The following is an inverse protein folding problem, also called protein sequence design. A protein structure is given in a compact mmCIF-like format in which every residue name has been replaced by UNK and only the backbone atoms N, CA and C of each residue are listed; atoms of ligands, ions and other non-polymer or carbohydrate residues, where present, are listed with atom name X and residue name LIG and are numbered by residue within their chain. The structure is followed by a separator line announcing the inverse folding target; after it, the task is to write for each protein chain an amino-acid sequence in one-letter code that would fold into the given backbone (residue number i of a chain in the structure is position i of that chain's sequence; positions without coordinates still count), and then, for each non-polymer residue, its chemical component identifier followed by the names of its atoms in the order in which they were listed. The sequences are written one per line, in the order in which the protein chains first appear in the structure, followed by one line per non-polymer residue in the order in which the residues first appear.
data_IF_961016142658
#
_entry.id   IF_961016142658
#
_cell.length_a   1.000
_cell.length_b   1.000
_cell.length_c   1.000
_cell.angle_alpha   90.00
_cell.angle_beta   90.00
_cell.angle_gamma   90.00
#
_symmetry.space_group_name_H-M   'P 1'
#
loop_
_entity.id
_entity.type
_entity.pdbx_description
1 polymer ?
#
# COMPACT_ATOMS: atom_id res chain seq x y z
N UNK A 1 22.62 10.63 -0.50
CA UNK A 1 22.38 9.88 0.74
C UNK A 1 21.19 10.27 1.08
N UNK A 2 20.10 9.36 1.62
CA UNK A 2 19.06 10.12 1.81
C UNK A 2 19.66 10.08 3.66
N UNK A 3 19.81 10.93 4.50
CA UNK A 3 19.74 11.28 5.41
C UNK A 3 18.82 10.72 6.37
N UNK A 4 19.03 9.10 7.47
CA UNK A 4 18.11 8.63 8.12
C UNK A 4 17.17 8.93 8.50
N UNK A 5 16.31 8.27 8.42
CA UNK A 5 14.83 8.46 8.89
C UNK A 5 15.29 7.99 10.39
N UNK A 6 14.32 9.18 11.66
CA UNK A 6 14.68 8.88 12.63
C UNK A 6 13.78 8.15 13.32
N UNK A 7 13.98 7.27 14.25
CA UNK A 7 12.96 6.45 14.94
C UNK A 7 13.16 6.95 16.25
N UNK A 8 12.17 8.00 16.75
CA UNK A 8 12.43 8.72 18.36
C UNK A 8 10.94 8.03 18.98
N UNK A 9 11.33 8.38 20.66
CA UNK A 9 10.03 7.81 21.06
C UNK A 9 9.61 9.18 22.22
N UNK A 10 8.32 8.93 21.96
CA UNK A 10 7.73 10.43 22.61
C UNK A 10 7.72 9.94 24.04
N UNK A 11 7.78 11.44 24.77
CA UNK A 11 7.13 11.39 25.94
C UNK A 11 6.25 9.93 26.96
N UNK A 12 5.23 9.67 25.82
CA UNK A 12 4.36 8.85 25.96
C UNK A 12 4.83 7.54 26.09
N UNK A 13 6.28 7.22 25.45
CA UNK A 13 6.92 6.46 25.36
C UNK A 13 6.55 5.30 23.71
N UNK A 14 5.66 5.56 23.01
CA UNK A 14 5.74 5.44 21.32
C UNK A 14 6.33 5.92 20.80
N UNK A 15 6.84 4.51 19.96
CA UNK A 15 7.92 5.18 18.95
C UNK A 15 7.22 6.16 17.44
N UNK A 16 7.85 7.00 17.18
CA UNK A 16 7.52 7.44 15.99
C UNK A 16 8.29 8.08 14.97
N UNK A 17 8.13 7.81 13.29
CA UNK A 17 8.72 8.58 12.65
C UNK A 17 9.20 10.10 12.90
N UNK A 18 10.72 10.28 13.10
CA UNK A 18 10.49 11.92 12.05
C UNK A 18 10.76 11.80 11.28
N UNK A 19 9.72 12.79 10.14
CA UNK A 19 9.78 12.60 9.17
C UNK A 19 10.73 14.11 8.98
N UNK A 20 11.78 14.17 7.47
CA UNK A 20 12.58 15.40 7.74
C UNK A 20 13.06 15.33 6.56
N UNK A 21 12.73 16.79 5.96
CA UNK A 21 12.92 16.95 4.82
C UNK A 21 14.12 17.14 4.32
N UNK A 22 14.95 16.14 3.26
CA UNK A 22 16.44 16.28 2.99
C UNK A 22 17.09 17.42 2.55
N UNK A 23 16.24 18.44 2.17
CA UNK A 23 16.58 19.44 1.64
C UNK A 23 17.35 20.31 2.39
N UNK A 24 16.20 20.49 3.55
CA UNK A 24 16.50 21.71 4.65
C UNK A 24 16.74 20.83 6.07
N UNK A 25 16.78 19.92 6.47
CA UNK A 25 16.54 19.43 7.22
C UNK A 25 15.75 19.94 8.54
N UNK A 26 15.04 20.22 8.49
CA UNK A 26 13.14 20.58 9.13
C UNK A 26 12.94 19.66 9.24
N UNK A 27 12.40 19.22 10.55
CA UNK A 27 10.96 18.40 10.85
C UNK A 27 9.43 18.64 9.95
N UNK A 28 9.54 18.04 8.81
CA UNK A 28 8.00 18.29 8.26
C UNK A 28 6.80 17.77 9.35
N UNK A 29 6.86 16.49 9.40
CA UNK A 29 6.12 16.48 10.92
C UNK A 29 6.14 14.48 11.70
N UNK A 30 5.47 14.44 12.81
CA UNK A 30 6.01 13.12 13.49
C UNK A 30 4.99 12.65 13.38
N UNK A 31 5.06 10.89 13.06
CA UNK A 31 3.93 9.97 12.79
C UNK A 31 4.01 8.96 13.63
N UNK A 32 3.05 8.52 14.32
CA UNK A 32 3.02 7.66 15.51
C UNK A 32 3.09 6.39 14.54
N UNK A 33 4.58 5.54 15.27
CA UNK A 33 4.39 3.64 14.57
C UNK A 33 3.47 2.91 15.27
N UNK A 34 2.15 2.26 14.35
CA UNK A 34 1.60 1.30 14.72
C UNK A 34 1.87 0.30 15.50
N UNK A 35 1.44 0.04 16.30
CA UNK A 35 1.83 -1.30 17.52
C UNK A 35 1.46 -2.46 17.03
N UNK A 36 1.72 -3.01 17.64
CA UNK A 36 1.84 -4.92 17.09
C UNK A 36 0.18 -5.37 17.35
N UNK A 37 -1.08 -4.49 17.94
CA UNK A 37 -2.26 -4.50 18.39
C UNK A 37 -2.60 -4.16 17.10
N UNK A 38 -2.51 -3.11 17.13
CA UNK A 38 -3.44 -2.12 15.96
C UNK A 38 -3.01 -2.76 14.68
N UNK A 39 -1.57 -3.66 14.60
CA UNK A 39 -0.98 -4.73 13.25
C UNK A 39 -2.39 -6.04 13.11
N UNK A 40 -2.50 -6.60 14.68
CA UNK A 40 -3.52 -7.19 14.52
C UNK A 40 -4.89 -7.10 14.09
N UNK A 41 -5.73 -5.85 14.74
CA UNK A 41 -6.80 -5.35 13.89
C UNK A 41 -6.67 -5.47 12.99
N UNK A 42 -5.50 -4.96 11.91
CA UNK A 42 -5.53 -4.52 10.77
C UNK A 42 -5.85 -5.43 10.18
N UNK A 43 -5.05 -6.88 10.70
CA UNK A 43 -5.10 -7.91 9.73
C UNK A 43 -6.22 -8.59 9.97
N UNK A 44 -6.56 -8.62 11.05
CA UNK A 44 -8.36 -9.29 12.01
C UNK A 44 -9.40 -8.68 10.80
N UNK A 45 -9.61 -7.12 10.65
CA UNK A 45 -10.39 -6.55 9.63
C UNK A 45 -10.64 -7.10 8.31
N UNK A 46 -9.49 -6.74 7.70
CA UNK A 46 -9.37 -7.21 6.52
C UNK A 46 -9.67 -8.79 6.34
N UNK A 47 -9.37 -10.07 6.99
CA UNK A 47 -9.59 -11.23 7.11
C UNK A 47 -11.07 -11.75 7.00
N UNK A 48 -11.34 -11.10 8.07
CA UNK A 48 -12.96 -10.37 8.38
C UNK A 48 -13.80 -10.58 7.18
N UNK A 49 -13.19 -9.26 6.29
CA UNK A 49 -13.96 -8.77 5.22
C UNK A 49 -14.09 -9.30 3.96
N UNK A 50 -12.79 -10.23 3.53
CA UNK A 50 -12.08 -10.38 2.36
C UNK A 50 -13.28 -11.25 1.87
N UNK A 51 -13.44 -12.31 2.01
CA UNK A 51 -14.69 -13.16 1.81
C UNK A 51 -16.20 -12.39 1.02
N UNK A 52 -16.06 -11.19 1.39
CA UNK A 52 -17.46 -10.36 0.98
C UNK A 52 -17.01 -10.08 0.06
N UNK A 53 -15.15 -9.19 -0.24
CA UNK A 53 -15.12 -8.69 -1.36
C UNK A 53 -15.00 -9.76 -2.66
N UNK A 54 -14.19 -10.51 -2.32
CA UNK A 54 -14.19 -12.26 -3.38
C UNK A 54 -15.36 -12.35 -4.10
N UNK A 55 -16.08 -12.30 -2.82
CA UNK A 55 -17.50 -13.14 -3.53
C UNK A 55 -18.11 -11.59 -4.93
N UNK A 56 -17.92 -10.96 -4.80
CA UNK A 56 -18.37 -9.79 -5.80
C UNK A 56 -17.03 -10.56 -7.57
N UNK A 57 -18.52 -9.99 -8.36
CA UNK A 57 -18.27 -10.64 -9.42
C UNK A 57 -16.38 -9.68 -10.60
N UNK A 58 -15.90 -10.17 -10.98
CA UNK A 58 -14.84 -9.75 -10.95
C UNK A 58 -14.48 -8.13 -12.17
N UNK A 59 -15.71 -7.85 -12.68
CA UNK A 59 -15.87 -6.97 -13.40
C UNK A 59 -16.29 -6.02 -12.07
N UNK A 60 -17.05 -5.92 -11.34
CA UNK A 60 -17.64 -5.21 -10.20
C UNK A 60 -16.15 -4.99 -9.67
N UNK A 61 -15.32 -5.79 -8.90
CA UNK A 61 -14.42 -5.49 -8.22
C UNK A 61 -13.42 -4.74 -9.40
N UNK A 62 -13.10 -4.77 -10.26
CA UNK A 62 -12.17 -3.87 -11.38
C UNK A 62 -12.96 -2.36 -11.39
N UNK A 63 -13.90 -2.33 -11.55
CA UNK A 63 -14.98 -1.02 -11.65
C UNK A 63 -14.45 0.21 -10.28
N UNK A 64 -14.73 -1.22 -9.04
CA UNK A 64 -14.46 -0.28 -7.43
C UNK A 64 -13.30 0.29 -7.73
N UNK A 65 -11.95 -0.58 -7.79
CA UNK A 65 -11.06 -0.40 -7.92
C UNK A 65 -10.22 0.86 -8.83
N UNK A 66 -11.08 0.86 -10.01
CA UNK A 66 -10.57 1.98 -11.15
C UNK A 66 -11.23 3.39 -10.04
N UNK A 67 -12.22 3.59 -9.38
CA UNK A 67 -12.94 4.35 -8.38
C UNK A 67 -11.85 4.87 -7.49
N UNK A 68 -11.40 3.83 -6.89
CA UNK A 68 -10.69 4.29 -5.73
C UNK A 68 -9.33 4.88 -5.93
N UNK A 69 -8.66 4.36 -6.95
CA UNK A 69 -7.77 4.94 -7.26
C UNK A 69 -7.84 6.62 -8.47
N UNK A 70 -8.76 6.61 -8.75
CA UNK A 70 -9.02 8.05 -9.30
C UNK A 70 -8.88 9.06 -8.04
N UNK A 71 -9.53 8.53 -6.80
CA UNK A 71 -9.69 9.44 -5.96
C UNK A 71 -8.45 9.87 -5.25
N UNK A 72 -7.00 9.34 -5.57
CA UNK A 72 -5.75 9.89 -5.39
C UNK A 72 -5.65 11.36 -5.91
N UNK A 73 -6.42 11.80 -7.54
CA UNK A 73 -6.01 13.10 -7.94
C UNK A 73 -6.74 13.63 -7.64
N UNK A 74 -8.52 13.46 -7.31
CA UNK A 74 -9.37 13.82 -6.71
C UNK A 74 -9.36 14.21 -5.02
N UNK A 75 -8.18 13.90 -4.42
CA UNK A 75 -7.46 14.01 -3.33
C UNK A 75 -6.80 15.62 -2.82
N UNK A 76 -5.79 16.05 -4.45
CA UNK A 76 -5.28 16.67 -4.36
C UNK A 76 -3.82 16.42 -5.06
N UNK A 77 -3.80 16.43 -6.54
CA UNK A 77 -2.36 16.38 -6.89
C UNK A 77 -1.51 17.08 -6.80
N UNK A 78 -1.57 18.32 -7.14
CA UNK A 78 -0.59 19.21 -6.59
C UNK A 78 0.14 19.66 -5.05
N UNK A 79 -0.91 19.01 -3.87
CA UNK A 79 -0.78 18.89 -2.57
C UNK A 79 0.10 17.51 -2.46
N UNK A 80 0.13 16.41 -2.95
CA UNK A 80 0.57 15.22 -3.47
C UNK A 80 1.91 15.29 -3.68
N UNK A 81 1.94 15.89 -4.75
CA UNK A 81 3.11 16.22 -5.68
C UNK A 81 4.40 17.51 -4.70
N UNK A 82 3.77 17.98 -3.99
CA UNK A 82 4.86 18.89 -3.34
C UNK A 82 4.70 18.02 -1.86
N UNK A 83 4.30 16.80 -1.52
CA UNK A 83 4.80 16.46 -0.36
C UNK A 83 5.68 15.53 -0.62
N UNK A 84 5.77 14.86 -1.49
CA UNK A 84 6.45 13.82 -2.31
C UNK A 84 8.07 15.00 -2.31
N UNK A 85 7.64 15.92 -3.07
CA UNK A 85 9.50 16.79 -2.81
C UNK A 85 10.00 17.12 -1.58
N UNK A 86 8.76 16.90 -0.51
CA UNK A 86 9.52 17.81 1.18
C UNK A 86 9.86 16.19 1.56
N UNK A 87 9.20 15.51 1.55
CA UNK A 87 10.00 13.95 1.92
C UNK A 87 10.96 13.36 1.52
N UNK A 88 10.94 13.45 -0.11
CA UNK A 88 11.98 12.49 -0.15
C UNK A 88 13.14 13.26 -1.40
N UNK A 89 12.68 14.29 -1.36
CA UNK A 89 13.55 15.43 -2.37
C UNK A 89 13.73 15.26 -4.10
N UNK A 90 12.59 14.54 -4.56
CA UNK A 90 11.87 14.48 -5.81
C UNK A 90 11.90 16.32 -6.64
N UNK A 91 12.60 16.39 -7.67
CA UNK A 91 11.63 17.07 -8.43
C UNK A 91 10.51 17.78 -8.26
N UNK A 92 9.88 18.53 -7.85
CA UNK A 92 8.43 18.89 -8.04
C UNK A 92 7.98 18.29 -9.79
N UNK A 93 8.42 18.80 -10.87
CA UNK A 93 8.66 18.12 -12.05
C UNK A 93 8.08 16.65 -12.08
N UNK A 94 9.16 15.90 -11.70
CA UNK A 94 9.22 14.28 -11.47
C UNK A 94 7.73 13.85 -10.96
N UNK A 95 7.75 14.23 -9.52
CA UNK A 95 6.54 14.43 -8.58
C UNK A 95 5.35 14.86 -8.67
N UNK A 96 5.04 15.33 -10.08
CA UNK A 96 3.67 15.96 -10.65
C UNK A 96 3.46 15.03 -11.95
N UNK A 97 4.39 14.41 -12.34
CA UNK A 97 4.59 13.43 -13.44
C UNK A 97 4.12 11.93 -12.83
N UNK A 98 5.03 11.57 -11.69
CA UNK A 98 4.40 10.48 -10.79
C UNK A 98 2.84 10.58 -10.59
N UNK A 99 2.14 11.19 -9.87
CA UNK A 99 1.18 11.90 -9.44
C UNK A 99 0.07 10.95 -10.59
N UNK A 100 0.34 12.15 -11.96
CA UNK A 100 -0.60 11.95 -12.75
C UNK A 100 -0.64 10.92 -13.56
N UNK A 101 0.35 10.24 -13.44
CA UNK A 101 0.78 8.77 -14.21
C UNK A 101 -0.26 7.41 -13.84
N UNK A 102 -0.26 8.06 -12.62
CA UNK A 102 -1.29 7.05 -11.29
C UNK A 102 -2.22 7.36 -11.06
N UNK A 103 -2.84 8.64 -11.21
CA UNK A 103 -4.10 8.91 -11.54
C UNK A 103 -4.89 8.62 -12.76
N UNK A 104 -4.57 8.11 -13.91
CA UNK A 104 -5.36 6.84 -14.73
C UNK A 104 -4.20 5.38 -15.32
N UNK A 105 -5.02 4.52 -14.11
CA UNK A 105 -4.80 3.60 -14.58
C UNK A 105 -5.26 2.65 -15.21
N UNK A 106 -6.13 2.88 -16.10
CA UNK A 106 -7.76 2.20 -17.05
C UNK A 106 -6.75 1.31 -17.82
N UNK A 107 -5.77 1.27 -18.46
CA UNK A 107 -5.17 0.01 -19.49
C UNK A 107 -4.84 -0.90 -17.96
N UNK A 108 -4.20 -0.54 -17.10
CA UNK A 108 -3.25 -1.64 -16.31
C UNK A 108 -4.30 -1.95 -15.54
N UNK A 109 -5.57 -1.57 -15.06
CA UNK A 109 -6.59 -2.12 -14.58
C UNK A 109 -7.18 -3.55 -15.55
N UNK A 110 -7.14 -2.59 -16.89
CA UNK A 110 -7.92 -3.75 -18.00
C UNK A 110 -7.25 -5.23 -18.05
N UNK A 111 -5.76 -4.67 -18.17
CA UNK A 111 -5.04 -5.77 -18.22
C UNK A 111 -4.82 -6.54 -17.12
N UNK A 112 -5.00 -6.17 -15.85
CA UNK A 112 -4.90 -7.23 -14.41
C UNK A 112 -6.27 -7.67 -14.53
N UNK A 113 -7.66 -6.96 -14.68
CA UNK A 113 -9.12 -8.12 -15.30
C UNK A 113 -8.93 -9.48 -15.97
N UNK A 114 -8.26 -9.06 -17.17
CA UNK A 114 -8.02 -9.67 -18.21
C UNK A 114 -7.28 -11.09 -17.59
N UNK A 115 -6.02 -10.76 -17.14
CA UNK A 115 -5.35 -11.70 -16.23
C UNK A 115 -5.98 -12.47 -15.19
N UNK A 116 -6.80 -12.26 -14.40
CA UNK A 116 -7.89 -12.79 -13.62
C UNK A 116 -8.85 -13.77 -14.26
N UNK A 117 -9.32 -13.15 -15.42
CA UNK A 117 -10.67 -13.99 -16.56
C UNK A 117 -10.46 -15.29 -16.22
N UNK A 118 -11.31 -16.50 -16.33
CA UNK A 118 -10.98 -17.91 -16.37
C UNK A 118 -10.31 -18.74 -17.80
N UNK A 119 -9.49 -19.29 -18.02
CA UNK A 119 -8.94 -19.84 -19.33
C UNK A 119 -9.38 -20.48 -19.62
N UNK A 120 -9.95 -20.93 -20.89
CA UNK A 120 -10.65 -22.47 -21.08
C UNK A 120 -9.70 -23.25 -22.15
N UNK A 121 -8.61 -24.33 -21.57
CA UNK A 121 -7.81 -25.09 -22.67
C UNK A 121 -8.66 -26.64 -22.60
N UNK A 122 -9.10 -26.94 -23.71
CA UNK A 122 -9.53 -27.28 -24.39
C UNK A 122 -11.21 -28.45 -23.28
N UNK A 123 -10.90 -29.10 -22.70
CA UNK A 123 -11.71 -29.90 -21.60
C UNK A 123 -11.75 -29.05 -19.99
N UNK A 124 -10.87 -28.24 -19.85
CA UNK A 124 -10.20 -27.80 -18.88
C UNK A 124 -10.72 -26.25 -18.67
N UNK A 125 -10.54 -25.92 -17.42
CA UNK A 125 -10.89 -24.64 -17.00
C UNK A 125 -9.68 -24.16 -15.89
N UNK A 126 -9.02 -22.83 -15.56
CA UNK A 126 -8.22 -22.54 -15.45
C UNK A 126 -8.72 -21.30 -13.93
N UNK A 127 -8.75 -21.01 -12.99
CA UNK A 127 -9.27 -20.52 -12.64
C UNK A 127 -8.50 -19.64 -11.39
N UNK A 128 -8.43 -18.46 -10.93
CA UNK A 128 -7.76 -17.98 -10.22
C UNK A 128 -8.63 -17.63 -9.03
N UNK A 129 -7.86 -18.12 -7.79
CA UNK A 129 -8.60 -17.38 -6.45
C UNK A 129 -7.11 -16.58 -5.53
N UNK A 130 -8.38 -15.59 -4.57
CA UNK A 130 -7.55 -14.89 -3.86
C UNK A 130 -6.82 -15.53 -2.91
N UNK A 131 -5.69 -14.81 -2.21
CA UNK A 131 -5.27 -15.94 -1.33
C UNK A 131 -4.99 -15.59 0.21
N UNK A 132 -6.11 -14.20 0.10
CA UNK A 132 -6.70 -13.67 1.35
C UNK A 132 -6.28 -12.25 1.51
N UNK A 133 -5.96 -12.51 2.58
CA UNK A 133 -5.29 -10.84 3.15
C UNK A 133 -3.77 -11.24 2.60
N UNK A 134 -2.93 -9.40 2.12
CA UNK A 134 -2.02 -9.38 1.50
C UNK A 134 -1.55 -8.28 1.89
N UNK A 135 -0.29 -8.43 2.74
CA UNK A 135 0.54 -7.47 3.10
C UNK A 135 1.37 -6.62 1.83
N UNK A 136 1.65 -5.24 1.49
CA UNK A 136 1.97 -4.77 0.97
C UNK A 136 2.88 -3.56 1.69
N UNK A 137 4.41 -3.64 1.13
CA UNK A 137 5.31 -2.93 1.87
C UNK A 137 5.87 -2.19 0.51
N UNK A 138 5.91 -1.17 0.51
CA UNK A 138 6.00 0.22 -0.36
C UNK A 138 7.88 0.80 -0.23
N UNK A 139 8.30 0.96 -1.59
CA UNK A 139 9.97 1.91 -1.08
C UNK A 139 8.94 3.58 -0.95
N UNK A 140 10.12 4.25 -1.09
CA UNK A 140 10.22 5.65 -0.80
C UNK A 140 10.49 6.44 -2.24
N UNK A 141 11.14 6.00 -3.08
CA UNK A 141 11.45 6.46 -4.24
C UNK A 141 10.31 6.66 -5.50
N UNK A 142 9.46 5.74 -5.60
CA UNK A 142 7.56 5.73 -5.70
C UNK A 142 6.82 6.11 -5.52
N UNK A 143 6.53 6.95 -4.24
CA UNK A 143 5.50 6.34 -2.96
C UNK A 143 4.52 6.28 -3.88
N UNK A 144 3.80 7.10 -4.99
CA UNK A 144 2.54 6.82 -5.04
C UNK A 144 2.62 5.56 -5.66
N UNK A 145 3.27 5.47 -7.05
CA UNK A 145 3.51 4.38 -7.75
C UNK A 145 3.50 3.04 -7.44
N UNK A 146 4.53 2.58 -6.91
CA UNK A 146 4.51 1.36 -6.23
C UNK A 146 3.62 0.59 -4.92
N UNK A 147 2.84 1.74 -4.31
CA UNK A 147 1.36 1.45 -3.91
C UNK A 147 0.19 0.90 -4.85
N UNK A 148 0.09 1.65 -5.65
CA UNK A 148 -1.22 1.37 -6.46
C UNK A 148 -0.34 0.06 -7.51
N UNK A 149 0.43 -0.01 -8.09
CA UNK A 149 1.09 -1.25 -8.99
C UNK A 149 0.82 -2.33 -8.46
N UNK A 150 1.17 -2.11 -6.88
CA UNK A 150 0.71 -3.54 -6.11
C UNK A 150 -0.28 -3.69 -5.59
N UNK A 151 -1.46 -2.75 -5.35
CA UNK A 151 -2.94 -1.98 -4.68
C UNK A 151 -3.80 -3.33 -5.72
N UNK A 152 -3.47 -2.47 -6.97
CA UNK A 152 -4.76 -2.90 -7.73
C UNK A 152 -4.79 -4.53 -8.07
N UNK A 153 -3.95 -5.31 -8.60
CA UNK A 153 -4.16 -6.48 -8.69
C UNK A 153 -3.98 -7.01 -7.76
N UNK A 154 -3.68 -6.87 -6.71
CA UNK A 154 -4.61 -7.35 -4.88
C UNK A 154 -5.79 -7.70 -4.79
N UNK A 155 -6.35 -6.33 -4.82
CA UNK A 155 -7.63 -5.93 -4.92
C UNK A 155 -8.40 -6.64 -6.13
N UNK A 156 -8.31 -6.69 -7.15
CA UNK A 156 -8.97 -7.21 -8.60
C UNK A 156 -9.05 -8.47 -8.42
N UNK A 157 -7.94 -9.22 -7.39
CA UNK A 157 -7.76 -11.10 -7.32
C UNK A 157 -8.39 -11.26 -6.44
N UNK A 158 -9.32 -9.97 -5.58
CA UNK A 158 -10.29 -10.55 -4.58
C UNK A 158 -9.29 -10.68 -3.28
N UNK A 159 -8.26 -10.57 -3.03
CA UNK A 159 -7.63 -9.97 -1.69
C UNK A 159 -7.97 -8.57 -0.83
N UNK A 160 -7.42 -8.74 0.60
CA UNK A 160 -7.79 -7.42 1.33
C UNK A 160 -6.24 -6.93 1.54
N UNK A 161 -6.24 -5.94 1.78
CA UNK A 161 -4.70 -5.65 1.23
C UNK A 161 -4.36 -4.27 2.57
N UNK A 162 -3.04 -4.78 3.16
CA UNK A 162 -2.52 -4.22 4.19
C UNK A 162 -1.53 -3.27 4.11
N UNK A 163 -1.49 -2.12 4.32
CA UNK A 163 -0.09 -1.25 3.39
C UNK A 163 0.36 -0.58 4.54
N UNK A 164 2.01 -1.09 4.15
CA UNK A 164 2.85 -0.22 5.14
C UNK A 164 3.56 0.32 4.17
N UNK A 165 3.67 2.08 3.84
CA UNK A 165 4.83 2.65 3.07
C UNK A 165 6.24 2.66 3.71
N UNK A 166 7.00 3.14 3.53
CA UNK A 166 8.11 3.50 3.74
C UNK A 166 8.32 4.55 4.86
N UNK A 167 8.64 4.58 6.02
CA UNK A 167 8.96 5.33 7.10
C UNK A 167 9.78 6.72 6.25
N UNK A 168 10.16 6.83 5.26
CA UNK A 168 10.88 7.99 4.62
C UNK A 168 9.84 8.93 4.03
N UNK A 169 9.01 8.08 3.44
CA UNK A 169 7.64 9.60 3.17
C UNK A 169 6.36 8.91 3.57
N UNK A 170 6.26 8.73 5.15
CA UNK A 170 4.92 8.45 5.93
C UNK A 170 3.42 9.16 5.50
N UNK A 171 3.72 10.35 5.21
CA UNK A 171 2.49 10.87 4.59
C UNK A 171 2.16 11.04 3.68
N UNK A 172 3.57 11.06 2.30
CA UNK A 172 3.00 10.72 0.85
C UNK A 172 1.74 9.21 0.55
N UNK A 173 2.53 8.28 1.41
CA UNK A 173 1.81 6.34 1.85
C UNK A 173 0.64 6.75 2.23
N UNK A 174 0.65 7.50 3.29
CA UNK A 174 -0.35 7.93 4.05
C UNK A 174 -2.38 8.79 3.38
N UNK A 175 -1.60 9.84 2.40
CA UNK A 175 -2.44 10.46 1.45
C UNK A 175 -2.80 9.09 0.30
N UNK A 176 -2.09 8.31 -0.22
CA UNK A 176 -2.34 7.63 -1.36
C UNK A 176 -3.46 6.30 -0.72
N UNK A 177 -2.98 5.65 0.12
CA UNK A 177 -3.52 4.55 0.92
C UNK A 177 -5.08 5.56 1.25
N UNK A 178 -4.86 6.85 2.43
CA UNK A 178 -6.44 7.33 2.60
C UNK A 178 -7.31 7.43 1.37
N UNK A 179 -6.96 8.01 0.33
CA UNK A 179 -7.48 8.18 -0.64
C UNK A 179 -8.40 6.91 -1.74
N UNK A 180 -7.57 5.63 -1.29
CA UNK A 180 -7.78 4.27 -1.78
C UNK A 180 -9.12 4.02 -0.65
N UNK A 181 -8.90 4.02 0.20
CA UNK A 181 -9.46 3.25 1.58
C UNK A 181 -10.81 4.43 1.34
N UNK A 182 -10.71 5.62 1.44
CA UNK A 182 -12.12 6.69 1.26
C UNK A 182 -12.99 6.20 -0.56
N UNK A 183 -12.64 5.31 -1.08
CA UNK A 183 -13.16 4.55 -2.48
C UNK A 183 -13.70 3.43 -1.92
N UNK A 184 -13.25 2.89 -1.18
CA UNK A 184 -13.42 0.99 -1.21
C UNK A 184 -14.17 1.12 0.40
N UNK A 185 -13.86 1.20 1.70
CA UNK A 185 -13.76 1.14 3.21
C UNK A 185 -15.66 1.63 3.47
N UNK A 186 -16.07 2.79 2.79
CA UNK A 186 -17.36 2.59 3.25
C UNK A 186 -18.13 1.41 3.10
N UNK A 187 -18.34 0.67 1.68
CA UNK A 187 -18.59 -0.06 1.26
C UNK A 187 -18.05 -1.88 2.18
N UNK A 188 -16.82 -1.37 2.14
CA UNK A 188 -15.83 -2.59 2.34
C UNK A 188 -15.16 -2.39 3.84
N UNK A 189 -15.38 -2.01 5.08
CA UNK A 189 -14.85 -1.78 5.88
C UNK A 189 -13.34 -2.34 6.43
N UNK A 190 -12.46 -2.17 6.40
CA UNK A 190 -11.10 -3.25 6.71
C UNK A 190 -10.45 -3.88 5.49
N UNK A 191 -11.40 -3.78 3.92
CA UNK A 191 -10.78 -3.94 3.05
C UNK A 191 -9.39 -3.50 2.79
N UNK A 192 -9.18 -2.25 2.84
CA UNK A 192 -7.48 -1.69 3.07
C UNK A 192 -7.21 -1.01 4.45
N UNK A 193 -6.61 -1.15 4.69
CA UNK A 193 -5.67 -0.63 5.83
C UNK A 193 -4.15 0.06 5.91
N UNK A 194 -3.99 0.82 6.54
CA UNK A 194 -2.60 1.74 6.53
C UNK A 194 -2.46 1.22 7.88
N UNK A 195 -0.67 1.19 7.94
CA UNK A 195 -0.01 0.89 8.90
C UNK A 195 1.33 1.73 8.79
N UNK A 196 1.41 2.67 9.89
CA UNK A 196 2.74 3.21 9.78
C UNK A 196 3.77 2.39 10.82
N UNK A 197 5.11 2.85 9.94
CA UNK A 197 6.56 1.87 10.95
C UNK A 197 7.46 1.83 10.47
N UNK A 198 8.72 1.18 10.66
CA UNK A 198 9.73 0.92 10.38
C UNK A 198 9.87 -0.42 10.00
N UNK A 199 10.94 -1.22 10.05
CA UNK A 199 11.27 -2.50 9.44
C UNK A 199 10.60 -3.68 10.44
N UNK A 200 10.52 -2.60 11.52
CA UNK A 200 9.83 -4.40 12.95
C UNK A 200 8.75 -3.64 12.46
N UNK A 201 8.11 -3.01 11.99
CA UNK A 201 6.29 -2.85 12.11
C UNK A 201 6.13 -3.91 10.90
N UNK A 202 7.16 -3.70 9.64
CA UNK A 202 7.02 -4.67 8.17
C UNK A 202 7.10 -6.09 8.25
N UNK A 203 8.14 -6.31 9.34
CA UNK A 203 8.62 -7.90 9.56
C UNK A 203 7.48 -8.22 10.42
N UNK A 204 6.99 -7.72 11.66
CA UNK A 204 5.59 -8.34 12.26
C UNK A 204 4.54 -8.09 11.12
N UNK A 205 3.89 -7.52 10.35
CA UNK A 205 3.07 -7.51 9.39
C UNK A 205 3.33 -8.94 8.63
N UNK A 206 4.77 -8.96 7.73
CA UNK A 206 4.84 -9.95 7.08
C UNK A 206 4.82 -11.92 7.28
N UNK A 207 5.28 -11.86 8.78
CA UNK A 207 5.11 -12.91 9.79
C UNK A 207 3.76 -12.95 10.20
N UNK A 208 3.03 -12.32 10.28
CA UNK A 208 1.62 -12.66 10.81
C UNK A 208 0.39 -13.98 9.90
N UNK A 209 -0.09 -15.02 11.35
CA UNK A 209 -0.40 -15.81 10.74
C UNK A 209 -1.47 -16.05 9.58
N UNK A 210 -2.06 -15.04 9.28
CA UNK A 210 -3.48 -14.44 8.74
C UNK A 210 -3.23 -14.00 7.70
N UNK A 211 -1.97 -13.34 7.29
CA UNK A 211 -1.07 -12.86 6.14
C UNK A 211 -0.68 -13.82 5.07
N UNK A 212 -1.14 -14.00 4.02
CA UNK A 212 -1.05 -14.80 3.32
C UNK A 212 -0.45 -15.01 2.01
N UNK A 213 0.21 -13.53 1.31
CA UNK A 213 0.88 -12.80 0.53
C UNK A 213 1.36 -11.94 1.12
N UNK A 214 2.88 -11.75 0.80
CA UNK A 214 3.64 -10.00 1.06
C UNK A 214 4.08 -9.56 -0.97
N UNK A 215 3.61 -8.81 -0.53
CA UNK A 215 4.10 -7.92 -2.08
C UNK A 215 5.24 -6.45 -1.58
N UNK A 216 6.45 -6.69 -2.53
CA UNK A 216 7.24 -5.74 -1.95
C UNK A 216 7.72 -5.50 -3.20
N UNK A 217 8.18 -4.15 -2.95
CA UNK A 217 9.60 -3.34 -4.02
C UNK A 217 10.04 -2.61 -3.22
N UNK A 218 11.97 -3.06 -3.11
CA UNK A 218 12.56 -2.09 -2.25
C UNK A 218 14.20 -2.76 -2.36
N UNK A 219 14.55 -2.65 -1.66
CA UNK A 219 16.04 -2.86 -1.53
C UNK A 219 16.25 -4.41 -1.82
N UNK A 220 17.50 -4.96 -2.50
CA UNK A 220 17.58 -6.47 -2.41
C UNK A 220 17.93 -7.20 -0.89
N UNK A 221 18.46 -6.85 -0.44
CA UNK A 221 18.98 -6.73 1.48
C UNK A 221 17.04 -6.94 2.10
N UNK A 222 15.97 -5.79 2.11
CA UNK A 222 15.23 -6.11 2.62
C UNK A 222 14.17 -7.43 1.93
N UNK A 223 14.60 -7.29 1.05
CA UNK A 223 13.71 -8.30 -0.11
C UNK A 223 14.02 -9.73 0.53
N UNK A 224 14.99 -10.23 0.68
CA UNK A 224 15.46 -11.19 1.65
C UNK A 224 15.38 -11.38 2.62
N UNK A 225 15.24 -10.36 3.67
CA UNK A 225 14.61 -10.83 4.93
C UNK A 225 13.39 -10.84 5.06
N UNK A 226 12.36 -10.10 3.82
CA UNK A 226 10.90 -10.43 3.77
C UNK A 226 10.72 -12.47 3.04
N UNK A 227 11.24 -12.11 2.01
CA UNK A 227 11.44 -13.87 1.78
C UNK A 227 12.12 -14.57 2.93
N UNK A 228 12.61 -14.77 3.53
CA UNK A 228 13.11 -15.25 5.37
C UNK A 228 12.06 -15.55 6.08
N UNK A 229 11.14 -14.26 5.89
CA UNK A 229 10.33 -14.23 6.75
C UNK A 229 9.22 -14.67 6.87
N UNK A 230 8.57 -15.20 5.45
CA UNK A 230 7.61 -15.55 4.62
C UNK A 230 7.32 -17.11 4.58
N UNK A 231 8.79 -17.78 4.60
CA UNK A 231 9.21 -18.98 3.98
C UNK A 231 8.57 -19.66 5.58
N UNK A 232 7.98 -19.27 6.35
CA UNK A 232 7.92 -20.22 8.23
C UNK A 232 6.85 -20.47 7.66
#
# INVERSE_FOLDING_TARGET
MVQGVKIAVNNEGVSEIVDVNPATGEVIARVACSTRAQVDDAVAAAKAIQPSWAALELAERAELVRLAIRRIAESGSDALARLITQEMGKTLGEAQAEVADNADMDEYISLVKEANEPEVHGGSVIVRHAHGVVSICAPWNYPVEEIVLLSIPALIAGNAIVVKPSEVVPLSGEFVVTAIMGGLNDRFPGLVSLLQGDGDVGSYLVQHPDVHMAAFTGSTATGAKILQAASR
#
